data_IF_218312153834
#
_entry.id   IF_218312153834
#
_cell.length_a   1.000
_cell.length_b   1.000
_cell.length_c   1.000
_cell.angle_alpha   90.00
_cell.angle_beta   90.00
_cell.angle_gamma   90.00
#
_symmetry.space_group_name_H-M   'P 1'
#
loop_
_entity.id
_entity.type
_entity.pdbx_description
1 polymer ?
#
# COMPACT_ATOMS: atom_id res chain seq x y z
N UNK A 1 -7.27 -5.74 -27.38
CA UNK A 1 -6.51 -4.91 -27.80
C UNK A 1 -5.63 -4.28 -26.70
N UNK A 2 -4.37 -4.55 -26.69
CA UNK A 2 -3.83 -3.78 -26.22
C UNK A 2 -3.54 -2.36 -26.03
N UNK A 3 -3.53 -1.87 -24.61
CA UNK A 3 -3.62 -0.45 -24.58
C UNK A 3 -2.48 0.20 -23.55
N UNK A 4 -2.02 1.52 -23.69
CA UNK A 4 -1.60 2.19 -22.23
C UNK A 4 -2.47 2.75 -21.26
N UNK A 5 -2.41 2.34 -19.91
CA UNK A 5 -3.28 2.96 -19.18
C UNK A 5 -2.29 3.48 -18.41
N UNK A 6 -3.27 4.71 -18.06
CA UNK A 6 -2.34 5.65 -17.00
C UNK A 6 -3.16 5.96 -15.87
N UNK A 7 -1.67 5.68 -15.24
CA UNK A 7 -2.25 5.10 -13.41
C UNK A 7 -3.32 6.16 -12.67
N UNK A 8 -4.44 6.02 -12.32
CA UNK A 8 -4.92 7.17 -11.26
C UNK A 8 -4.86 6.94 -9.86
N UNK A 9 -5.15 7.76 -9.17
CA UNK A 9 -5.45 8.02 -7.75
C UNK A 9 -6.09 6.47 -7.31
N UNK A 10 -5.43 6.19 -6.55
CA UNK A 10 -6.03 4.99 -5.85
C UNK A 10 -5.43 3.54 -6.42
N UNK A 11 -5.28 3.46 -7.80
CA UNK A 11 -5.05 2.24 -8.34
C UNK A 11 -3.60 1.33 -8.03
N UNK A 12 -3.76 0.17 -7.39
CA UNK A 12 -2.96 -0.74 -7.87
C UNK A 12 -2.46 -1.58 -8.88
N UNK A 13 -1.41 -2.36 -8.82
CA UNK A 13 -1.38 -3.18 -10.13
C UNK A 13 -2.41 -4.49 -10.61
N UNK A 14 -2.53 -4.92 -8.86
CA UNK A 14 -3.74 -5.91 -8.32
C UNK A 14 -5.52 -5.32 -9.29
N UNK A 15 -5.43 -3.96 -8.61
CA UNK A 15 -6.54 -3.12 -9.43
C UNK A 15 -6.77 -3.18 -10.74
N UNK A 16 -6.00 -2.28 -11.35
CA UNK A 16 -5.87 -2.62 -12.70
C UNK A 16 -5.73 -3.93 -13.26
N UNK A 17 -5.17 -4.76 -12.89
CA UNK A 17 -5.32 -6.45 -13.42
C UNK A 17 -6.38 -7.02 -13.31
N UNK A 18 -7.32 -6.86 -12.16
CA UNK A 18 -8.52 -7.22 -12.11
C UNK A 18 -9.19 -6.43 -12.97
N UNK A 19 -8.84 -5.01 -13.12
CA UNK A 19 -10.48 -4.27 -14.11
C UNK A 19 -10.17 -4.42 -15.33
N UNK A 20 -9.01 -4.81 -16.11
CA UNK A 20 -8.28 -5.45 -17.20
C UNK A 20 -8.92 -6.87 -17.63
N UNK A 21 -9.65 -7.90 -16.13
CA UNK A 21 -9.61 -8.95 -16.22
C UNK A 21 -8.71 -10.52 -16.59
N UNK A 22 -7.79 -9.88 -15.40
CA UNK A 22 -6.55 -10.23 -15.66
C UNK A 22 -6.42 -11.22 -14.31
N UNK A 23 -6.19 -12.91 -13.93
CA UNK A 23 -5.88 -12.88 -12.67
C UNK A 23 -5.20 -12.93 -11.73
N UNK A 24 -4.38 -12.41 -12.59
CA UNK A 24 -2.76 -12.00 -11.83
C UNK A 24 -1.91 -11.16 -12.33
N UNK A 25 -1.71 -9.88 -11.48
CA UNK A 25 -0.63 -8.87 -11.95
C UNK A 25 0.23 -9.09 -12.44
N UNK A 26 0.93 -9.74 -12.58
CA UNK A 26 2.24 -10.42 -13.10
C UNK A 26 2.11 -10.44 -14.35
N UNK A 27 1.19 -11.10 -14.90
CA UNK A 27 0.77 -11.36 -16.16
C UNK A 27 0.96 -9.82 -16.91
N UNK A 28 0.64 -8.98 -16.10
CA UNK A 28 1.18 -7.10 -16.77
C UNK A 28 2.19 -6.69 -16.64
N UNK A 29 3.04 -6.96 -15.31
CA UNK A 29 4.02 -6.26 -14.95
C UNK A 29 5.53 -6.72 -15.78
N UNK A 30 5.18 -8.26 -15.83
CA UNK A 30 6.10 -9.09 -16.40
C UNK A 30 6.51 -8.41 -18.14
N UNK A 31 5.89 -8.07 -19.00
CA UNK A 31 6.05 -7.55 -20.09
C UNK A 31 6.86 -7.13 -20.18
N UNK A 32 7.69 -6.72 -21.94
CA UNK A 32 8.68 -5.82 -22.13
C UNK A 32 8.51 -4.82 -22.36
N UNK A 33 7.18 -4.61 -22.41
CA UNK A 33 6.55 -2.85 -22.73
C UNK A 33 6.68 -2.14 -21.45
N UNK A 34 6.81 -2.76 -20.26
CA UNK A 34 6.64 -2.47 -18.77
C UNK A 34 8.44 -2.32 -18.92
N UNK A 35 9.17 -2.98 -19.22
CA UNK A 35 10.47 -2.98 -18.56
C UNK A 35 11.12 -1.52 -18.33
N UNK A 36 10.62 -0.17 -18.79
CA UNK A 36 10.88 0.87 -18.27
C UNK A 36 10.45 1.35 -17.35
N UNK A 37 9.30 1.18 -16.97
CA UNK A 37 8.27 1.08 -15.52
C UNK A 37 9.38 0.58 -15.11
N UNK A 38 9.31 -0.76 -14.91
CA UNK A 38 10.19 -1.98 -13.97
C UNK A 38 11.28 -1.05 -13.71
N UNK A 39 12.13 -0.65 -14.48
CA UNK A 39 13.71 -0.26 -14.05
C UNK A 39 13.57 0.97 -13.07
N UNK A 40 12.22 1.71 -13.21
CA UNK A 40 11.70 2.85 -12.37
C UNK A 40 10.91 2.29 -11.15
N UNK A 41 10.16 1.54 -11.10
CA UNK A 41 9.38 1.32 -9.78
C UNK A 41 9.39 0.20 -9.36
N UNK A 42 8.90 -0.22 -8.19
CA UNK A 42 8.38 -1.48 -7.76
C UNK A 42 6.93 -1.64 -8.24
N UNK A 43 6.50 -2.61 -8.78
CA UNK A 43 5.50 -3.26 -8.74
C UNK A 43 3.96 -2.54 -7.67
N UNK A 44 4.60 -2.55 -6.23
CA UNK A 44 3.80 -2.31 -5.39
C UNK A 44 4.15 -0.62 -5.18
N UNK A 45 4.47 0.36 -6.06
CA UNK A 45 5.14 1.56 -5.61
C UNK A 45 4.81 2.09 -7.24
N UNK A 46 3.27 2.13 -7.62
CA UNK A 46 3.15 3.09 -8.90
C UNK A 46 2.31 4.28 -7.98
N UNK A 47 2.46 5.13 -8.80
CA UNK A 47 2.58 6.50 -8.72
C UNK A 47 1.40 7.34 -9.84
N UNK A 48 0.01 8.32 -9.45
CA UNK A 48 -0.27 8.70 -10.36
C UNK A 48 0.42 9.35 -11.56
N UNK A 49 -0.05 8.80 -12.98
CA UNK A 49 0.62 9.46 -14.51
C UNK A 49 1.51 8.25 -14.80
N UNK A 50 1.87 7.30 -13.96
CA UNK A 50 2.88 6.07 -14.13
C UNK A 50 1.65 5.77 -15.79
N UNK A 51 2.59 4.90 -16.73
CA UNK A 51 2.11 4.59 -18.13
C UNK A 51 2.45 2.48 -17.53
N UNK A 52 1.53 2.11 -17.68
CA UNK A 52 0.77 0.83 -17.32
C UNK A 52 0.86 -0.02 -19.56
N UNK A 53 1.75 -0.69 -19.84
CA UNK A 53 1.29 -1.13 -20.97
C UNK A 53 0.35 -2.43 -19.92
N UNK A 54 -0.94 -2.37 -20.87
CA UNK A 54 -1.75 -4.12 -20.72
C UNK A 54 -2.00 -4.23 -21.88
N UNK A 55 -1.47 -5.91 -21.87
CA UNK A 55 -1.64 -6.46 -23.05
C UNK A 55 -3.06 -7.25 -23.55
N UNK A 56 -3.18 -7.69 -24.69
CA UNK A 56 -4.38 -8.50 -25.11
C UNK A 56 -4.65 -9.66 -24.04
N UNK A 57 -5.76 -9.87 -24.17
CA UNK A 57 -5.91 -11.30 -23.46
C UNK A 57 -5.71 -12.50 -24.40
N UNK A 58 -5.43 -13.12 -24.02
CA UNK A 58 -4.64 -14.53 -24.53
C UNK A 58 -5.89 -15.64 -24.25
N UNK A 59 -6.95 -16.25 -25.22
CA UNK A 59 -7.46 -17.52 -24.88
C UNK A 59 -7.08 -18.90 -25.10
N UNK A 60 -7.31 -19.23 -23.59
CA UNK A 60 -6.97 -20.66 -23.92
C UNK A 60 -8.03 -21.48 -24.20
N UNK A 61 -7.85 -22.18 -24.27
CA UNK A 61 -8.79 -23.75 -25.14
C UNK A 61 -8.36 -24.71 -24.40
N UNK A 62 -8.52 -25.54 -23.29
CA UNK A 62 -8.68 -26.62 -22.96
C UNK A 62 -9.70 -27.95 -23.48
N UNK A 63 -8.98 -28.76 -23.79
CA UNK A 63 -9.75 -30.35 -24.28
C UNK A 63 -10.22 -30.74 -23.17
N UNK A 64 -11.40 -30.83 -23.10
CA UNK A 64 -12.43 -31.45 -21.99
C UNK A 64 -13.05 -32.69 -22.35
N UNK A 65 -13.02 -33.48 -21.70
CA UNK A 65 -14.37 -35.11 -21.97
C UNK A 65 -15.81 -34.44 -21.82
N UNK A 66 -16.39 -34.95 -22.83
CA UNK A 66 -18.00 -34.71 -22.98
C UNK A 66 -19.12 -35.21 -22.17
N UNK A 67 -18.50 -36.32 -21.67
CA UNK A 67 -18.94 -37.06 -20.80
C UNK A 67 -18.89 -37.03 -19.31
N UNK A 68 -18.62 -35.86 -18.75
CA UNK A 68 -17.70 -35.95 -17.48
C UNK A 68 -18.50 -34.49 -17.10
N UNK A 69 -18.81 -34.29 -15.61
CA UNK A 69 -18.76 -32.54 -15.51
C UNK A 69 -17.47 -32.05 -14.79
N UNK A 70 -17.47 -30.87 -15.25
CA UNK A 70 -16.00 -29.93 -15.06
C UNK A 70 -16.44 -28.97 -13.90
N UNK A 71 -15.48 -28.61 -13.23
CA UNK A 71 -15.72 -27.48 -12.52
C UNK A 71 -14.37 -26.46 -12.55
N UNK A 72 -14.88 -24.97 -13.12
CA UNK A 72 -13.83 -24.12 -13.17
C UNK A 72 -14.12 -23.36 -11.80
N UNK A 73 -13.11 -23.43 -11.40
CA UNK A 73 -12.69 -22.18 -10.30
C UNK A 73 -12.09 -21.20 -10.93
N UNK A 74 -12.92 -19.61 -10.50
CA UNK A 74 -12.54 -18.24 -11.23
C UNK A 74 -11.41 -17.99 -9.80
N UNK A 75 -9.92 -18.08 -10.05
CA UNK A 75 -9.04 -17.32 -9.25
C UNK A 75 -9.29 -15.59 -9.04
N UNK A 76 -9.80 -15.40 -8.00
CA UNK A 76 -9.26 -13.51 -7.81
C UNK A 76 -8.30 -13.45 -7.43
N UNK A 77 -7.81 -12.05 -7.88
CA UNK A 77 -6.50 -11.67 -7.18
C UNK A 77 -6.98 -11.43 -5.84
N UNK A 78 -6.13 -11.57 -5.01
CA UNK A 78 -5.97 -11.15 -3.56
C UNK A 78 -4.85 -10.20 -3.00
N UNK A 79 -5.62 -9.09 -2.50
CA UNK A 79 -4.88 -7.79 -2.21
C UNK A 79 -4.78 -7.97 -0.27
N UNK A 80 -3.67 -7.84 -0.19
CA UNK A 80 -3.48 -7.67 1.22
C UNK A 80 -3.27 -6.01 2.11
N UNK A 81 -3.65 -5.51 2.90
CA UNK A 81 -3.28 -4.50 3.34
C UNK A 81 -2.51 -4.54 4.70
N UNK A 82 -1.10 -4.11 4.20
CA UNK A 82 0.24 -4.81 5.28
C UNK A 82 0.99 -3.96 5.72
N UNK A 83 0.59 -2.98 6.94
CA UNK A 83 1.08 -1.71 8.09
C UNK A 83 1.49 -2.19 8.84
N UNK A 84 3.11 -1.75 9.34
CA UNK A 84 3.41 -2.04 10.66
C UNK A 84 3.41 -0.35 11.81
N UNK A 85 2.79 -1.10 12.54
CA UNK A 85 2.33 -0.26 13.84
C UNK A 85 3.06 0.29 14.79
N UNK A 86 3.70 1.73 14.89
CA UNK A 86 4.69 2.44 16.06
C UNK A 86 4.25 2.75 16.83
N UNK A 87 4.55 3.20 17.72
CA UNK A 87 4.36 4.14 18.74
C UNK A 87 4.92 5.89 18.55
N UNK A 88 4.55 6.50 19.15
CA UNK A 88 4.99 7.83 18.54
C UNK A 88 6.95 7.85 18.81
N UNK A 89 7.52 6.90 19.59
CA UNK A 89 9.10 6.51 19.48
C UNK A 89 9.35 5.98 18.57
N UNK A 90 9.01 5.53 17.50
CA UNK A 90 9.18 4.31 16.66
C UNK A 90 9.11 3.17 17.12
N UNK A 91 8.35 2.77 18.35
CA UNK A 91 8.42 1.28 19.07
C UNK A 91 7.21 0.60 18.23
N UNK A 92 7.63 -0.75 17.94
CA UNK A 92 6.29 -1.75 17.28
C UNK A 92 4.91 -1.93 18.28
N UNK A 93 4.19 -1.50 18.32
CA UNK A 93 2.99 -2.05 18.61
C UNK A 93 2.78 -3.49 18.82
N UNK A 94 3.42 -4.21 18.79
CA UNK A 94 3.55 -5.71 19.22
C UNK A 94 2.36 -6.25 20.40
N UNK A 95 1.51 -7.36 19.40
CA UNK A 95 0.53 -8.13 20.54
C UNK A 95 -1.19 -7.35 20.53
N UNK A 96 -1.14 -6.21 19.79
CA UNK A 96 -2.21 -5.01 19.95
C UNK A 96 -3.45 -5.42 19.35
N UNK A 97 -4.59 -5.63 19.90
CA UNK A 97 -6.02 -5.82 19.10
C UNK A 97 -6.02 -4.39 18.37
N UNK A 98 -6.27 -5.17 17.08
CA UNK A 98 -6.75 -3.86 16.24
C UNK A 98 -8.41 -4.65 15.45
N UNK A 99 -8.40 -3.10 14.60
CA UNK A 99 -9.79 -3.40 13.65
C UNK A 99 -9.51 -2.33 12.35
N UNK A 100 -9.66 -2.76 11.46
CA UNK A 100 -9.77 -2.28 10.16
C UNK A 100 -11.25 -2.36 9.71
N UNK A 101 -11.54 -0.98 9.23
CA UNK A 101 -13.05 -0.57 8.39
C UNK A 101 -12.06 -0.50 7.01
N UNK A 102 -12.73 -1.50 5.77
CA UNK A 102 -12.01 -0.99 4.61
C UNK A 102 -13.34 -0.26 3.85
N UNK A 103 -12.87 0.81 3.03
CA UNK A 103 -14.16 1.13 2.20
C UNK A 103 -15.28 1.54 3.10
N UNK A 104 -15.61 1.61 4.75
CA UNK A 104 -16.87 1.87 5.14
C UNK A 104 -17.22 0.86 5.90
N UNK A 105 -17.22 -0.18 4.86
CA UNK A 105 -18.14 -1.28 4.81
C UNK A 105 -17.54 -2.64 5.51
N UNK A 106 -16.51 -3.19 5.40
CA UNK A 106 -15.64 -4.82 5.59
C UNK A 106 -14.80 -4.42 6.89
N UNK A 107 -14.81 -5.26 7.58
CA UNK A 107 -14.39 -5.22 8.86
C UNK A 107 -13.44 -6.17 9.40
N UNK A 108 -12.51 -6.19 9.17
CA UNK A 108 -11.36 -7.44 9.95
C UNK A 108 -10.77 -6.94 11.26
N UNK A 109 -10.42 -7.91 12.31
CA UNK A 109 -10.08 -8.21 13.53
C UNK A 109 -9.16 -8.46 13.88
N UNK A 110 -7.95 -8.63 14.59
CA UNK A 110 -6.83 -9.37 14.70
C UNK A 110 -5.99 -8.72 15.89
N UNK A 111 -4.67 -9.35 15.83
CA UNK A 111 -3.87 -8.34 16.71
C UNK A 111 -2.48 -8.10 15.46
N UNK A 112 -1.62 -7.43 16.20
CA UNK A 112 -0.42 -7.13 15.12
C UNK A 112 0.13 -8.08 15.92
N UNK A 113 1.46 -8.96 14.84
CA UNK A 113 2.36 -9.68 14.94
C UNK A 113 3.56 -9.20 16.11
N UNK A 114 3.97 -10.19 16.94
CA UNK A 114 4.81 -10.00 18.12
C UNK A 114 6.35 -10.32 17.81
N UNK A 115 7.14 -10.32 18.59
CA UNK A 115 8.29 -11.08 18.58
C UNK A 115 8.01 -11.96 19.26
N UNK A 116 7.72 -13.14 18.68
CA UNK A 116 7.74 -14.75 19.07
C UNK A 116 9.25 -15.75 19.07
N UNK A 117 10.57 -14.85 18.79
CA UNK A 117 11.87 -14.93 18.34
C UNK A 117 12.14 -16.76 17.36
N UNK A 118 10.68 -17.09 16.76
CA UNK A 118 11.06 -17.93 15.81
C UNK A 118 12.04 -17.96 14.67
N UNK A 119 13.12 -18.61 14.48
CA UNK A 119 13.80 -18.35 13.51
C UNK A 119 13.05 -18.67 12.39
N UNK A 120 12.24 -19.70 12.26
CA UNK A 120 11.72 -19.88 10.84
C UNK A 120 10.53 -19.51 10.05
N UNK A 121 9.58 -18.86 11.40
CA UNK A 121 8.67 -18.05 10.56
C UNK A 121 9.17 -16.64 11.14
N UNK A 122 10.10 -16.01 10.81
CA UNK A 122 10.02 -14.35 11.29
C UNK A 122 9.18 -13.65 11.39
N UNK A 123 8.37 -13.29 12.87
CA UNK A 123 7.60 -12.02 12.63
C UNK A 123 7.85 -11.08 12.47
N UNK A 124 7.37 -10.06 11.79
CA UNK A 124 7.63 -8.58 12.16
C UNK A 124 6.97 -7.90 13.38
N UNK A 125 7.32 -7.42 14.13
CA UNK A 125 6.65 -6.65 14.99
C UNK A 125 6.03 -6.03 14.71
N UNK A 126 4.11 -5.50 15.70
CA UNK A 126 3.61 -4.50 15.19
C UNK A 126 2.90 -4.79 13.93
N UNK A 127 2.93 -5.73 13.14
CA UNK A 127 2.67 -5.96 11.69
C UNK A 127 1.45 -6.36 11.93
N UNK A 128 0.23 -4.99 11.28
CA UNK A 128 -0.81 -5.72 10.85
C UNK A 128 -1.20 -6.33 9.50
N UNK A 129 -1.80 -7.57 8.78
CA UNK A 129 -2.04 -8.06 7.84
C UNK A 129 -3.11 -8.87 7.27
N UNK A 130 -3.88 -8.47 6.93
CA UNK A 130 -5.09 -8.55 6.71
C UNK A 130 -5.91 -8.44 5.15
N UNK A 131 -6.40 -9.21 4.77
CA UNK A 131 -7.22 -9.25 2.69
C UNK A 131 -8.05 -8.21 3.05
N UNK A 132 -7.97 -7.53 2.03
CA UNK A 132 -8.88 -6.31 1.63
C UNK A 132 -9.23 -6.40 -0.26
N UNK A 133 -10.32 -6.37 -0.23
CA UNK A 133 -10.83 -6.19 -1.65
C UNK A 133 -9.57 -5.50 -2.56
N UNK A 134 -9.73 -6.25 -3.36
CA UNK A 134 -8.71 -6.00 -5.25
C UNK A 134 -8.48 -3.98 -5.36
N UNK A 135 -10.02 -3.56 -5.60
CA UNK A 135 -10.31 -2.53 -5.30
C UNK A 135 -10.72 -1.66 -4.23
N UNK A 136 -10.45 -1.62 -3.24
CA UNK A 136 -10.23 -1.02 -1.72
C UNK A 136 -9.73 0.21 -2.14
N UNK A 137 -10.31 1.14 -1.52
CA UNK A 137 -9.47 2.76 -1.92
C UNK A 137 -8.80 3.46 -0.16
N UNK A 138 -9.56 2.96 0.97
CA UNK A 138 -9.65 3.63 2.63
C UNK A 138 -9.68 2.39 3.38
N UNK A 139 -8.96 2.37 4.01
CA UNK A 139 -8.92 1.58 5.23
C UNK A 139 -8.46 2.94 6.72
N UNK A 140 -9.63 2.50 7.37
CA UNK A 140 -9.45 2.88 8.90
C UNK A 140 -9.32 1.75 10.25
N UNK A 141 -7.87 2.16 10.23
CA UNK A 141 -6.91 1.56 11.55
C UNK A 141 -7.31 1.43 12.39
N UNK A 142 -8.37 0.92 13.46
CA UNK A 142 -8.00 1.46 15.09
C UNK A 142 -7.25 0.56 16.23
N UNK A 143 -6.70 1.16 16.95
CA UNK A 143 -6.35 0.52 17.73
C UNK A 143 -6.31 0.61 19.34
N UNK A 144 -6.60 -0.12 20.25
CA UNK A 144 -6.47 0.19 21.60
C UNK A 144 -5.03 0.05 22.53
N UNK A 145 -4.64 1.63 22.89
CA UNK A 145 -3.71 1.54 23.74
C UNK A 145 -4.21 2.61 25.14
N UNK A 146 -3.83 1.63 25.89
CA UNK A 146 -4.19 2.19 27.52
C UNK A 146 -5.69 2.85 27.99
N UNK A 147 -6.46 1.93 27.09
CA UNK A 147 -7.34 2.32 27.68
C UNK A 147 -7.99 3.47 26.11
N UNK A 148 -7.39 4.33 24.99
CA UNK A 148 -7.38 4.98 24.37
C UNK A 148 -7.50 4.42 22.94
N UNK A 149 -8.74 4.57 22.48
CA UNK A 149 -8.70 4.12 21.05
C UNK A 149 -8.00 5.26 19.89
N UNK A 150 -6.86 4.75 19.00
CA UNK A 150 -5.80 5.47 18.43
C UNK A 150 -6.36 5.16 16.94
N UNK A 151 -7.05 5.92 16.43
CA UNK A 151 -7.27 5.69 14.93
C UNK A 151 -6.63 6.42 13.52
N UNK A 152 -5.94 5.99 12.07
CA UNK A 152 -5.38 6.06 11.45
C UNK A 152 -6.48 5.59 10.58
N UNK A 153 -6.39 6.69 9.17
CA UNK A 153 -6.71 6.54 7.77
C UNK A 153 -6.10 6.40 7.02
N UNK A 154 -6.06 5.19 5.99
CA UNK A 154 -5.19 4.89 5.18
C UNK A 154 -5.25 5.18 3.75
N UNK A 155 -5.28 5.74 2.25
CA UNK A 155 -5.40 5.78 1.63
C UNK A 155 -4.62 4.55 0.68
N UNK A 156 -5.29 4.12 0.29
CA UNK A 156 -4.80 2.69 -0.29
C UNK A 156 -4.43 2.79 -2.04
N UNK A 157 -3.35 2.29 -2.51
CA UNK A 157 -3.04 2.58 -3.94
C UNK A 157 -1.85 3.90 -4.30
N UNK A 158 -1.94 4.09 -5.58
CA UNK A 158 -1.15 5.07 -6.21
C UNK A 158 -1.37 6.33 -5.22
N UNK A 159 -0.12 6.88 -4.93
CA UNK A 159 -0.67 8.78 -4.61
C UNK A 159 0.20 9.47 -5.54
N UNK A 160 -0.60 10.61 -5.60
CA UNK A 160 0.16 11.57 -6.40
C UNK A 160 1.41 11.62 -6.03
N UNK A 161 2.71 12.02 -6.64
CA UNK A 161 3.88 11.97 -6.27
C UNK A 161 3.81 13.23 -5.44
N UNK A 162 5.24 12.81 -4.72
CA UNK A 162 6.14 13.22 -3.22
C UNK A 162 6.21 14.53 -3.66
N UNK A 163 6.64 14.97 -4.71
CA UNK A 163 7.28 16.30 -5.05
C UNK A 163 6.64 16.94 -5.73
N UNK A 164 5.17 16.91 -5.08
CA UNK A 164 4.43 17.78 -5.84
C UNK A 164 3.56 17.83 -3.77
N UNK A 165 2.87 19.15 -3.86
CA UNK A 165 2.51 19.23 -1.97
C UNK A 165 1.20 18.62 -1.59
N UNK A 166 0.12 18.28 -2.51
CA UNK A 166 -0.60 17.22 -2.26
C UNK A 166 -0.50 16.23 -2.36
N UNK A 167 0.84 15.52 -3.18
CA UNK A 167 1.18 14.03 -2.81
C UNK A 167 2.08 13.88 -1.35
N UNK A 168 3.02 15.05 -1.18
CA UNK A 168 3.35 14.98 0.14
C UNK A 168 2.64 15.00 1.20
N UNK A 169 1.29 16.16 0.92
CA UNK A 169 0.80 15.75 2.26
C UNK A 169 -0.20 14.58 2.23
N UNK A 170 -0.44 13.80 1.39
CA UNK A 170 -1.14 12.78 1.12
C UNK A 170 -0.19 11.41 1.95
N UNK A 171 1.17 11.51 1.78
CA UNK A 171 2.26 10.89 2.35
C UNK A 171 2.44 11.10 3.89
N UNK A 172 1.92 12.38 4.35
CA UNK A 172 2.23 12.67 5.50
C UNK A 172 0.97 12.36 6.46
N UNK A 173 0.02 12.03 5.92
CA UNK A 173 -1.14 11.34 6.51
C UNK A 173 -1.42 10.18 6.49
N UNK A 174 -0.77 9.59 5.08
CA UNK A 174 -1.29 7.97 5.66
C UNK A 174 0.30 7.56 6.86
N UNK A 175 0.95 8.35 6.69
CA UNK A 175 2.31 7.95 7.71
C UNK A 175 1.78 8.79 9.40
N UNK A 176 0.50 9.28 9.43
CA UNK A 176 0.04 9.59 10.76
C UNK A 176 0.40 10.80 11.42
N UNK A 177 1.85 11.53 10.22
CA UNK A 177 2.10 13.36 10.52
C UNK A 177 0.74 14.57 10.33
N UNK A 178 -0.35 13.87 9.36
CA UNK A 178 -0.95 15.18 8.85
C UNK A 178 -2.89 14.98 9.16
N UNK A 179 -3.51 15.23 9.90
CA UNK A 179 -4.53 14.96 9.78
C UNK A 179 -5.59 15.17 8.69
N UNK A 180 -7.03 14.57 8.68
CA UNK A 180 -8.06 14.39 7.58
C UNK A 180 -8.14 15.81 7.81
N UNK A 181 -8.13 16.47 6.32
CA UNK A 181 -8.82 17.26 5.86
C UNK A 181 -7.63 18.42 6.28
N UNK A 182 -6.33 18.03 6.09
CA UNK A 182 -5.35 18.79 5.96
C UNK A 182 -4.62 18.79 4.38
N UNK A 183 -4.96 17.80 3.67
CA UNK A 183 -4.68 17.73 2.33
C UNK A 183 -5.16 19.14 1.71
N UNK A 184 -4.21 20.31 1.61
CA UNK A 184 -4.98 21.70 1.08
C UNK A 184 -4.02 21.82 -0.30
N UNK A 185 -3.06 20.85 -0.50
CA UNK A 185 -2.53 21.45 -1.99
C UNK A 185 -1.41 22.51 -1.92
N UNK A 186 -1.17 23.11 -0.41
CA UNK A 186 -0.37 23.95 -0.22
C UNK A 186 0.63 23.62 0.87
N UNK A 187 1.72 24.32 0.60
CA UNK A 187 2.88 24.26 1.73
C UNK A 187 2.87 24.97 3.03
N UNK A 188 1.32 24.88 3.80
CA UNK A 188 0.98 25.45 4.84
C UNK A 188 1.50 25.18 6.12
N UNK A 189 1.56 25.94 7.44
CA UNK A 189 1.82 25.81 8.49
C UNK A 189 1.78 23.98 9.22
N UNK A 190 0.58 23.82 9.06
CA UNK A 190 0.36 22.21 9.05
C UNK A 190 1.36 21.39 9.10
N UNK A 191 1.30 21.87 7.42
CA UNK A 191 2.42 20.75 6.76
C UNK A 191 3.71 21.21 7.11
N UNK A 192 4.36 22.32 7.20
CA UNK A 192 5.79 22.55 7.62
C UNK A 192 5.62 21.64 9.13
N UNK A 193 5.01 21.86 9.91
CA UNK A 193 5.26 21.50 11.42
C UNK A 193 4.85 19.53 11.13
N UNK A 194 4.17 19.34 10.53
CA UNK A 194 4.57 17.72 10.17
C UNK A 194 5.56 17.40 9.45
N UNK A 195 6.12 17.62 8.58
CA UNK A 195 7.09 17.82 7.87
C UNK A 195 8.54 17.94 9.50
N UNK A 196 8.42 18.52 10.04
CA UNK A 196 9.35 18.75 11.40
C UNK A 196 9.39 17.90 12.31
N UNK A 197 8.35 16.97 12.65
CA UNK A 197 7.95 16.24 13.19
C UNK A 197 8.60 14.48 12.62
N UNK A 198 8.61 14.49 11.03
CA UNK A 198 8.68 13.33 10.97
C UNK A 198 10.07 13.18 10.51
N UNK A 199 10.83 14.79 10.06
CA UNK A 199 12.43 14.78 10.09
C UNK A 199 12.89 14.28 11.48
N UNK A 200 12.82 14.77 12.68
CA UNK A 200 12.79 14.25 13.33
C UNK A 200 13.11 12.88 13.84
N UNK A 201 11.93 12.34 13.89
CA UNK A 201 11.80 10.83 13.90
C UNK A 201 12.29 10.11 12.54
N UNK A 202 12.80 10.87 11.13
CA UNK A 202 13.73 10.32 10.32
C UNK A 202 15.39 10.46 10.58
N UNK A 203 15.57 11.22 12.12
CA UNK A 203 16.91 11.86 12.15
C UNK A 203 17.40 13.01 11.09
N UNK A 204 16.66 13.43 10.70
CA UNK A 204 16.88 14.63 9.39
C UNK A 204 16.65 15.96 10.29
N UNK A 205 17.38 16.86 9.54
CA UNK A 205 17.62 18.54 9.90
C UNK A 205 15.90 18.66 10.52
N UNK A 206 15.65 19.22 11.29
CA UNK A 206 13.49 19.61 11.20
C UNK A 206 13.64 21.07 10.66
N UNK A 207 14.21 21.37 9.16
CA UNK A 207 14.07 22.26 8.78
C UNK A 207 12.19 22.99 8.23
N UNK A 208 11.53 21.57 8.27
CA UNK A 208 9.92 21.48 7.66
C UNK A 208 9.94 22.03 6.06
N UNK A 209 11.17 21.94 5.37
CA UNK A 209 11.01 21.51 4.26
C UNK A 209 11.29 20.40 3.41
N UNK A 210 10.57 20.46 2.38
CA UNK A 210 10.67 18.79 1.46
C UNK A 210 11.74 18.77 0.76
N UNK A 211 12.94 18.97 1.22
CA UNK A 211 14.05 19.17 0.53
C UNK A 211 14.26 17.60 0.04
N UNK A 212 15.39 17.33 -1.00
CA UNK A 212 15.33 15.81 -1.26
C UNK A 212 15.58 14.48 -0.60
N UNK A 213 16.01 14.62 0.30
CA UNK A 213 16.29 13.71 1.46
C UNK A 213 15.59 13.52 2.57
N UNK A 214 14.68 14.20 2.77
CA UNK A 214 13.34 14.28 3.28
C UNK A 214 12.33 13.54 2.34
N UNK A 215 12.12 13.82 1.08
CA UNK A 215 11.53 13.00 0.46
C UNK A 215 11.77 11.50 0.07
N UNK A 216 13.08 11.30 -0.22
CA UNK A 216 13.57 10.11 -0.26
C UNK A 216 12.79 9.38 1.06
N UNK A 217 13.41 9.65 2.12
CA UNK A 217 13.11 9.27 3.62
C UNK A 217 11.57 8.71 3.52
N UNK A 218 10.52 9.70 3.12
CA UNK A 218 9.62 9.85 2.92
C UNK A 218 9.00 8.49 2.28
N UNK A 219 9.25 8.49 1.23
CA UNK A 219 9.17 7.66 0.08
C UNK A 219 9.50 5.95 0.42
N UNK A 220 10.62 6.38 1.48
CA UNK A 220 11.08 4.76 2.58
C UNK A 220 10.16 4.39 3.56
N UNK A 221 9.73 5.65 4.40
CA UNK A 221 8.70 4.90 5.31
C UNK A 221 7.65 4.48 5.05
N UNK A 222 6.81 5.18 3.66
CA UNK A 222 5.40 4.83 3.32
C UNK A 222 6.17 3.40 2.68
N UNK A 223 7.05 3.21 1.86
CA UNK A 223 7.01 1.27 1.79
C UNK A 223 7.94 0.10 2.58
N UNK A 224 8.36 1.08 3.95
CA UNK A 224 9.16 0.29 4.38
C UNK A 224 8.60 -1.11 5.08
N UNK A 225 8.52 -2.23 4.07
CA UNK A 225 8.44 -3.83 4.29
C UNK A 225 9.58 -4.06 4.38
N UNK A 226 9.81 -4.87 5.77
CA UNK A 226 10.78 -5.66 6.09
C UNK A 226 10.44 -6.96 4.96
N UNK A 227 11.92 -6.73 4.14
CA UNK A 227 11.65 -8.17 2.92
C UNK A 227 10.66 -9.20 3.33
N UNK A 228 9.83 -9.50 3.26
CA UNK A 228 9.06 -11.05 3.42
C UNK A 228 9.11 -11.09 2.01
N UNK A 229 10.23 -12.12 1.01
CA UNK A 229 10.07 -12.24 0.00
C UNK A 229 9.15 -13.40 0.04
N UNK A 230 8.42 -13.76 -1.20
CA UNK A 230 7.21 -14.47 -1.11
C UNK A 230 7.76 -15.83 -1.24
N UNK A 231 6.87 -16.30 -0.26
CA UNK A 231 7.66 -18.31 -0.32
C UNK A 231 7.38 -18.64 -1.49
N UNK A 232 8.04 -19.02 -2.35
CA UNK A 232 8.20 -19.77 -3.92
C UNK A 232 7.45 -20.70 -3.97
#
# INVERSE_FOLDING_TARGET
MSLTYEVQAGDTLIRIAHQHGFADWQTIWSRDENAGLRGQRDPRRLVTGDKVFIPDKVERWMRVSTDKRHVFELSRPEARLRVVLTDRFGQPLAQKPYRVTVDGAAVHTGRTDGDDGDPDAPTIPGLLDCPIAPDAREAVIQVELRGRTIEWKVELGALPPTERTDGLQHALQNLGYLGEGQVTGALDDATKKALRVFQDHARLPQTGEPDARTLEALEAALFTEAALEPAG
#
